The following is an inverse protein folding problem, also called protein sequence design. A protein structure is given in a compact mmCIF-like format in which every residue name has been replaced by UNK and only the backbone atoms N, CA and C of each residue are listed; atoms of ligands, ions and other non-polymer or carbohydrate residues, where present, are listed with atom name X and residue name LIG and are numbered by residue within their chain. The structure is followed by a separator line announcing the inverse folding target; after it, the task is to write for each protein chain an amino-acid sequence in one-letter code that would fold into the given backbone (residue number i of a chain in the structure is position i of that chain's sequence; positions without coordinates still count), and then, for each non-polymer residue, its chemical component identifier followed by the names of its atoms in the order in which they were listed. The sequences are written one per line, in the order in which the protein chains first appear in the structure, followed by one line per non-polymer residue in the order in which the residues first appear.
data_IF_818187133713
#
_entry.id   IF_818187133713
#
_cell.length_a   1.000
_cell.length_b   1.000
_cell.length_c   1.000
_cell.angle_alpha   90.00
_cell.angle_beta   90.00
_cell.angle_gamma   90.00
#
_symmetry.space_group_name_H-M   'P 1'
#
loop_
_entity.id
_entity.type
_entity.pdbx_description
1 polymer ?
#
# COMPACT_ATOMS: atom_id res chain seq x y z
N UNK A 1 -18.70 -1.21 12.27
CA UNK A 1 -17.93 -2.38 12.92
C UNK A 1 -18.75 -3.16 13.35
N UNK A 2 -19.99 -2.86 13.95
CA UNK A 2 -21.31 -3.71 14.69
C UNK A 2 -21.52 -4.60 13.37
N UNK A 3 -22.15 -3.86 12.29
CA UNK A 3 -22.31 -4.45 10.80
C UNK A 3 -21.58 -5.87 10.33
N UNK A 4 -20.46 -5.14 10.34
CA UNK A 4 -18.98 -6.20 10.51
C UNK A 4 -18.92 -7.81 11.21
N UNK A 5 -18.99 -7.28 12.09
CA UNK A 5 -19.14 -8.10 13.09
C UNK A 5 -20.48 -9.03 13.30
N UNK A 6 -21.89 -8.47 13.19
CA UNK A 6 -23.17 -9.53 12.69
C UNK A 6 -22.64 -10.50 11.50
N UNK A 7 -22.49 -9.61 10.35
CA UNK A 7 -21.98 -10.77 8.85
C UNK A 7 -20.62 -11.31 9.60
N UNK A 8 -20.06 -11.43 9.86
CA UNK A 8 -19.23 -12.74 10.32
C UNK A 8 -19.40 -13.51 11.09
N UNK A 9 -20.20 -12.83 12.41
CA UNK A 9 -21.36 -14.55 13.29
C UNK A 9 -22.22 -15.04 11.98
N UNK A 10 -22.73 -14.89 10.87
CA UNK A 10 -23.62 -15.49 9.94
C UNK A 10 -22.67 -15.67 8.98
N UNK A 11 -21.78 -15.98 8.64
CA UNK A 11 -20.96 -16.24 7.57
C UNK A 11 -20.65 -17.56 7.46
N UNK A 12 -21.07 -18.13 6.33
CA UNK A 12 -21.41 -19.25 6.13
C UNK A 12 -22.46 -20.61 7.49
N UNK A 13 -23.42 -19.57 7.82
CA UNK A 13 -24.15 -20.10 8.91
C UNK A 13 -25.55 -20.90 7.97
N UNK A 14 -25.32 -21.02 6.61
CA UNK A 14 -26.74 -21.62 6.00
C UNK A 14 -25.90 -23.10 5.86
N UNK A 15 -24.71 -23.23 5.46
CA UNK A 15 -24.07 -24.10 5.19
C UNK A 15 -23.33 -25.30 6.37
N UNK A 16 -23.71 -24.92 7.01
CA UNK A 16 -23.65 -25.12 8.97
C UNK A 16 -24.96 -26.26 9.77
N UNK A 17 -24.43 -27.13 9.91
CA UNK A 17 -25.70 -27.78 10.93
C UNK A 17 -26.27 -27.08 11.80
N UNK A 18 -28.26 -27.27 11.50
CA UNK A 18 -29.03 -26.43 12.13
C UNK A 18 -28.43 -26.61 13.94
N UNK A 19 -28.17 -27.67 14.75
CA UNK A 19 -27.51 -27.68 16.12
C UNK A 19 -26.45 -27.56 16.13
N UNK A 20 -25.34 -26.79 14.93
CA UNK A 20 -24.29 -26.33 15.62
C UNK A 20 -24.42 -25.06 16.61
N UNK A 21 -23.36 -25.63 17.36
CA UNK A 21 -23.19 -24.96 18.45
C UNK A 21 -22.54 -22.86 18.35
N UNK A 22 -21.69 -23.55 17.51
CA UNK A 22 -21.09 -22.39 16.72
C UNK A 22 -21.35 -22.28 15.79
N UNK A 23 -22.19 -20.81 15.42
CA UNK A 23 -22.15 -20.39 13.84
C UNK A 23 -21.11 -19.21 13.59
N UNK A 24 -20.86 -18.79 12.45
CA UNK A 24 -20.19 -17.55 12.20
C UNK A 24 -18.80 -17.84 11.98
N UNK A 25 -17.66 -17.12 11.77
CA UNK A 25 -16.48 -17.19 11.86
C UNK A 25 -15.78 -16.49 13.01
N UNK A 26 -15.19 -17.22 14.03
CA UNK A 26 -14.81 -17.06 15.04
C UNK A 26 -15.47 -16.81 15.97
N UNK A 27 -15.32 -16.52 17.33
CA UNK A 27 -16.01 -15.96 18.37
C UNK A 27 -15.99 -14.34 18.64
N UNK A 28 -17.17 -14.08 19.63
CA UNK A 28 -16.74 -12.56 20.04
C UNK A 28 -15.77 -12.02 20.34
N UNK A 29 -14.74 -12.95 21.05
CA UNK A 29 -13.36 -12.16 21.52
C UNK A 29 -12.64 -12.58 20.08
N UNK A 30 -11.87 -13.33 19.67
CA UNK A 30 -11.31 -13.59 18.37
C UNK A 30 -11.68 -12.60 17.17
N UNK A 31 -13.19 -12.32 17.30
CA UNK A 31 -13.60 -11.37 15.95
C UNK A 31 -13.34 -9.82 15.81
N UNK A 32 -12.88 -9.42 17.44
CA UNK A 32 -12.70 -8.08 17.42
C UNK A 32 -10.98 -7.97 17.57
N UNK A 33 -10.45 -8.78 17.69
CA UNK A 33 -8.83 -9.23 17.94
C UNK A 33 -8.46 -9.51 16.12
N UNK A 34 -9.05 -9.89 15.26
CA UNK A 34 -9.29 -10.33 13.69
C UNK A 34 -8.99 -9.03 13.23
N UNK A 35 -10.02 -8.08 13.84
CA UNK A 35 -10.23 -6.92 12.71
C UNK A 35 -9.21 -5.78 13.46
N UNK A 36 -8.79 -5.58 14.60
CA UNK A 36 -7.44 -5.07 15.39
C UNK A 36 -5.80 -5.59 14.22
N UNK A 37 -6.24 -6.74 14.08
CA UNK A 37 -5.17 -7.27 13.31
C UNK A 37 -4.69 -6.69 11.69
N UNK A 38 -6.33 -6.96 11.15
CA UNK A 38 -6.38 -6.25 9.93
C UNK A 38 -6.44 -5.29 9.59
N UNK A 39 -6.47 -4.51 10.37
CA UNK A 39 -5.96 -2.90 10.54
C UNK A 39 -4.32 -2.53 11.29
N UNK A 40 -3.98 -3.05 12.10
CA UNK A 40 -2.19 -3.35 12.25
C UNK A 40 -1.72 -3.47 11.00
N UNK A 41 -2.09 -4.61 10.46
CA UNK A 41 -1.16 -5.09 9.29
C UNK A 41 -1.61 -4.13 8.07
N UNK A 42 -2.45 -2.62 8.27
CA UNK A 42 -2.44 -2.46 7.15
C UNK A 42 -3.41 -2.77 6.06
N UNK A 43 -4.36 -4.22 6.10
CA UNK A 43 -5.00 -3.93 4.96
C UNK A 43 -6.40 -3.40 5.26
N UNK A 44 -7.14 -2.96 6.26
CA UNK A 44 -8.27 -2.26 6.44
C UNK A 44 -7.58 -1.19 7.10
N UNK A 45 -8.57 0.15 7.10
CA UNK A 45 -8.27 1.03 7.96
C UNK A 45 -9.33 1.52 8.28
N UNK A 46 -9.62 2.59 9.58
CA UNK A 46 -10.55 3.29 9.85
C UNK A 46 -10.89 4.81 9.35
N UNK A 47 -11.72 4.74 8.61
CA UNK A 47 -12.19 6.36 7.99
C UNK A 47 -13.83 6.33 8.73
N UNK A 48 -13.57 7.36 10.10
CA UNK A 48 -14.89 7.33 10.87
C UNK A 48 -15.09 6.25 11.55
N UNK A 49 -16.11 6.50 11.26
CA UNK A 49 -16.89 5.09 12.03
C UNK A 49 -17.42 3.82 11.06
N UNK A 50 -16.63 4.05 9.61
CA UNK A 50 -16.67 2.67 8.74
C UNK A 50 -15.47 2.20 8.90
N UNK A 51 -15.05 1.04 8.82
CA UNK A 51 -13.94 -0.02 7.80
C UNK A 51 -13.46 -0.04 6.75
N UNK A 52 -12.80 0.18 5.86
CA UNK A 52 -12.45 0.12 4.71
C UNK A 52 -11.37 0.04 3.84
N UNK A 53 -11.59 -1.16 3.40
CA UNK A 53 -10.26 -1.93 2.40
C UNK A 53 -8.95 -1.03 1.97
N UNK A 54 -7.59 -1.29 2.34
CA UNK A 54 -6.60 -0.41 1.79
C UNK A 54 -6.95 -1.34 0.14
N UNK A 55 -5.69 -0.61 -0.69
CA UNK A 55 -5.32 -1.51 -1.99
C UNK A 55 -4.98 -2.83 -1.31
N UNK A 56 -3.96 -2.87 -0.20
CA UNK A 56 -3.36 -3.60 0.02
C UNK A 56 -4.47 -5.10 0.37
N UNK A 57 -5.55 -4.81 0.62
CA UNK A 57 -6.29 -5.39 1.58
C UNK A 57 -7.35 -6.14 0.25
N UNK A 58 -7.20 -5.30 -0.82
CA UNK A 58 -8.05 -5.61 -1.96
C UNK A 58 -7.23 -6.45 -2.88
N UNK A 59 -6.11 -6.45 -2.98
CA UNK A 59 -4.88 -6.99 -3.59
C UNK A 59 -4.52 -8.46 -3.09
N UNK A 60 -4.46 -8.71 -1.68
CA UNK A 60 -4.56 -9.75 -0.81
C UNK A 60 -6.07 -10.88 -0.98
N UNK A 61 -7.03 -9.81 -1.11
CA UNK A 61 -8.26 -11.08 -1.90
C UNK A 61 -7.97 -11.54 -3.31
N UNK A 62 -7.48 -10.49 -3.62
CA UNK A 62 -7.65 -10.95 -5.33
C UNK A 62 -6.16 -11.72 -5.55
N UNK A 63 -5.48 -12.12 -4.98
CA UNK A 63 -4.11 -13.03 -5.15
C UNK A 63 -4.51 -14.23 -4.17
N UNK A 64 -5.42 -14.24 -3.08
CA UNK A 64 -5.99 -15.76 -2.13
C UNK A 64 -6.70 -16.74 -3.04
N UNK A 65 -6.55 -17.44 -3.22
CA UNK A 65 -7.26 -18.72 -3.83
C UNK A 65 -8.99 -18.50 -2.87
N UNK A 66 -9.74 -18.92 -3.74
CA UNK A 66 -11.10 -18.74 -3.37
C UNK A 66 -11.68 -19.69 -2.28
N UNK A 67 -10.97 -20.98 -2.16
CA UNK A 67 -10.96 -21.86 -0.57
C UNK A 67 -10.45 -21.42 0.17
N UNK A 68 -9.36 -20.57 0.38
CA UNK A 68 -9.00 -19.78 1.40
C UNK A 68 -9.38 -18.51 2.25
N UNK A 69 -10.18 -17.94 0.88
CA UNK A 69 -11.23 -17.28 1.02
C UNK A 69 -12.94 -17.20 1.57
N UNK A 70 -13.61 -18.17 1.37
CA UNK A 70 -14.52 -18.55 1.74
C UNK A 70 -14.58 -18.98 3.09
N UNK A 71 -16.10 -18.50 3.54
CA UNK A 71 -16.67 -18.81 4.86
C UNK A 71 -17.17 -20.66 5.08
N UNK A 72 -17.18 -20.84 3.65
CA UNK A 72 -17.65 -22.18 3.57
C UNK A 72 -16.75 -23.52 4.62
N UNK A 73 -15.37 -23.10 3.91
CA UNK A 73 -14.36 -23.60 4.54
C UNK A 73 -14.54 -24.04 5.87
N UNK A 74 -14.14 -22.41 6.56
CA UNK A 74 -14.03 -22.73 8.01
C UNK A 74 -15.47 -23.05 8.52
N UNK A 75 -16.61 -22.89 8.18
CA UNK A 75 -17.85 -23.92 8.81
C UNK A 75 -17.32 -25.55 8.71
N UNK A 76 -16.85 -25.88 7.75
CA UNK A 76 -16.76 -27.21 7.59
C UNK A 76 -15.73 -27.74 8.41
N UNK A 77 -14.36 -26.81 9.04
CA UNK A 77 -13.73 -27.09 9.92
C UNK A 77 -13.66 -26.87 11.61
N UNK A 78 -15.03 -26.14 11.75
CA UNK A 78 -15.75 -25.98 13.40
C UNK A 78 -16.50 -26.46 13.00
N UNK A 79 -17.22 -27.50 12.09
CA UNK A 79 -18.09 -28.51 12.60
C UNK A 79 -17.26 -29.85 12.57
N UNK A 80 -15.95 -30.37 12.12
CA UNK A 80 -14.94 -31.32 12.08
C UNK A 80 -14.86 -31.31 13.16
N UNK A 81 -13.96 -30.40 14.04
CA UNK A 81 -13.87 -29.77 15.46
C UNK A 81 -14.78 -30.32 16.53
N UNK A 82 -15.94 -30.26 15.91
CA UNK A 82 -16.67 -30.02 17.22
C UNK A 82 -17.32 -31.99 17.20
N UNK A 83 -17.15 -32.29 15.91
CA UNK A 83 -16.83 -33.72 16.27
C UNK A 83 -16.36 -34.35 16.88
N UNK A 84 -15.10 -34.33 16.76
CA UNK A 84 -13.47 -34.13 17.00
C UNK A 84 -14.19 -34.15 18.79
N UNK A 85 -14.30 -33.44 19.18
CA UNK A 85 -14.95 -33.22 20.34
C UNK A 85 -15.64 -33.80 21.24
N UNK A 86 -17.08 -34.37 19.96
CA UNK A 86 -17.35 -35.31 20.79
C UNK A 86 -17.37 -36.91 20.25
N UNK A 87 -16.15 -37.08 19.92
CA UNK A 87 -14.97 -38.52 19.82
C UNK A 87 -16.11 -39.86 18.48
N UNK A 88 -16.67 -38.35 17.80
CA UNK A 88 -17.19 -38.88 16.18
C UNK A 88 -16.02 -38.90 15.08
N UNK A 89 -15.21 -38.23 15.57
CA UNK A 89 -14.43 -37.69 14.44
C UNK A 89 -12.26 -38.01 14.82
N UNK A 90 -11.27 -38.64 13.73
CA UNK A 90 -10.20 -38.53 14.37
C UNK A 90 -9.91 -37.43 14.48
N UNK A 91 -8.49 -37.39 15.16
CA UNK A 91 -7.91 -36.02 15.34
C UNK A 91 -6.98 -36.11 14.43
N UNK A 92 -6.28 -37.09 14.43
CA UNK A 92 -4.92 -37.66 13.23
C UNK A 92 -5.24 -37.50 11.88
N UNK A 93 -6.69 -38.16 11.58
CA UNK A 93 -6.81 -38.08 10.25
C UNK A 93 -7.18 -36.72 10.04
N UNK A 94 -8.15 -35.70 10.73
CA UNK A 94 -8.00 -33.94 10.58
C UNK A 94 -6.93 -33.28 10.07
N UNK A 95 -5.91 -33.51 11.37
CA UNK A 95 -4.62 -33.18 10.79
C UNK A 95 -3.86 -33.48 9.71
N UNK A 96 -3.70 -35.24 9.41
CA UNK A 96 -3.45 -35.32 7.91
C UNK A 96 -3.92 -34.77 6.69
N UNK A 97 -5.28 -34.38 6.67
CA UNK A 97 -6.04 -33.68 6.18
C UNK A 97 -5.42 -32.42 5.47
N UNK A 98 -5.54 -31.26 6.88
CA UNK A 98 -4.50 -30.06 7.16
C UNK A 98 -3.29 -30.17 5.98
N UNK A 99 -2.50 -31.32 6.32
CA UNK A 99 -1.32 -31.36 6.26
C UNK A 99 -1.24 -31.38 4.75
N UNK A 100 -2.25 -32.06 3.67
CA UNK A 100 -2.26 -32.85 2.65
C UNK A 100 -2.87 -31.15 1.48
N UNK A 101 -3.84 -30.12 1.92
CA UNK A 101 -4.62 -29.27 1.88
C UNK A 101 -3.30 -28.38 1.28
N UNK A 102 -2.36 -27.75 2.51
CA UNK A 102 -1.40 -27.30 2.77
C UNK A 102 -0.13 -27.41 1.76
N UNK A 103 0.08 -28.71 1.69
CA UNK A 103 1.05 -29.26 0.63
C UNK A 103 0.85 -28.79 -0.88
N UNK A 104 -0.11 -29.28 -1.15
CA UNK A 104 -1.19 -29.17 -2.47
C UNK A 104 -1.50 -27.16 -2.78
N UNK A 105 -1.93 -26.28 -1.71
CA UNK A 105 -2.03 -25.03 -1.55
C UNK A 105 -0.15 -24.25 -2.42
N UNK A 106 0.47 -24.96 -1.03
CA UNK A 106 2.23 -24.42 -1.30
C UNK A 106 2.84 -25.03 -3.25
N UNK A 107 2.33 -26.00 -3.15
CA UNK A 107 2.62 -26.44 -4.55
C UNK A 107 2.07 -25.63 -5.51
N UNK A 108 0.82 -25.49 -6.05
CA UNK A 108 0.15 -24.70 -6.65
C UNK A 108 0.27 -23.23 -6.39
N UNK A 109 0.43 -22.39 -5.51
CA UNK A 109 0.80 -21.08 -5.34
C UNK A 109 2.13 -21.02 -5.51
N UNK A 110 2.87 -21.49 -5.61
CA UNK A 110 4.88 -21.58 -5.54
C UNK A 110 5.07 -20.46 -6.50
N UNK A 111 4.69 -20.13 -7.26
CA UNK A 111 4.58 -18.63 -7.94
C UNK A 111 3.74 -18.01 -8.36
N UNK A 112 4.09 -16.79 -7.71
CA UNK A 112 2.69 -15.66 -7.74
C UNK A 112 3.23 -14.98 -9.60
N UNK A 113 2.32 -14.81 -10.47
CA UNK A 113 2.35 -14.58 -12.16
C UNK A 113 2.72 -13.44 -11.52
N UNK A 114 4.22 -12.86 -12.72
CA UNK A 114 4.76 -11.28 -12.79
C UNK A 114 3.69 -10.21 -12.64
N UNK A 115 1.93 -10.82 -13.26
CA UNK A 115 1.26 -9.63 -13.17
C UNK A 115 0.62 -9.43 -11.80
N UNK A 116 0.47 -10.43 -10.54
CA UNK A 116 -0.06 -10.39 -9.33
C UNK A 116 1.35 -10.16 -8.40
N UNK A 117 2.24 -9.98 -8.61
CA UNK A 117 3.66 -8.96 -8.28
C UNK A 117 3.42 -7.73 -8.25
N UNK A 118 3.01 -7.59 -9.44
CA UNK A 118 2.71 -6.08 -9.66
C UNK A 118 1.91 -5.02 -9.08
N UNK A 119 0.76 -6.11 -8.48
CA UNK A 119 -0.28 -5.55 -7.58
C UNK A 119 0.15 -4.95 -6.04
N UNK A 120 1.23 -5.76 -5.60
CA UNK A 120 1.59 -4.83 -4.32
C UNK A 120 2.89 -4.20 -5.30
N UNK A 121 2.90 -3.48 -5.90
CA UNK A 121 4.06 -2.54 -6.31
C UNK A 121 3.13 -0.96 -6.20
N UNK A 122 4.44 -0.27 -5.00
CA UNK A 122 3.91 1.07 -4.86
C UNK A 122 3.41 1.39 -6.10
N UNK A 123 2.72 2.28 -5.92
CA UNK A 123 2.15 3.22 -7.48
C UNK A 123 2.76 4.47 -7.18
N UNK A 124 3.80 4.31 -8.19
CA UNK A 124 5.37 5.00 -8.58
C UNK A 124 3.89 6.36 -9.14
N UNK A 125 4.02 7.42 -7.91
CA UNK A 125 3.65 8.61 -8.59
C UNK A 125 4.70 9.42 -9.85
N UNK A 126 3.84 9.58 -10.60
CA UNK A 126 4.46 10.24 -12.13
C UNK A 126 4.46 11.71 -11.79
N UNK A 127 5.56 12.58 -11.51
CA UNK A 127 5.84 13.88 -11.26
C UNK A 127 5.74 14.27 -12.67
N UNK A 128 6.60 13.60 -13.51
CA UNK A 128 6.97 14.52 -14.95
C UNK A 128 7.87 13.79 -15.78
N UNK A 129 8.36 14.36 -16.83
CA UNK A 129 9.17 14.10 -17.54
C UNK A 129 10.83 14.25 -17.54
N UNK A 130 12.00 13.41 -17.60
CA UNK A 130 13.01 13.73 -17.23
C UNK A 130 13.88 14.50 -18.68
N UNK A 131 14.20 15.61 -18.17
CA UNK A 131 15.13 16.58 -19.12
C UNK A 131 16.20 16.10 -19.50
N UNK A 132 16.91 15.15 -19.23
CA UNK A 132 18.40 14.44 -19.35
C UNK A 132 17.52 13.28 -20.84
N UNK A 133 16.74 11.94 -20.05
CA UNK A 133 16.09 11.33 -21.13
C UNK A 133 14.71 11.15 -21.51
N UNK A 134 14.43 11.90 -21.31
CA UNK A 134 12.38 12.18 -21.43
C UNK A 134 11.75 10.90 -20.97
N UNK A 135 12.58 9.81 -19.91
CA UNK A 135 11.46 8.52 -19.28
C UNK A 135 11.31 9.57 -17.74
N UNK A 136 10.31 8.66 -17.35
CA UNK A 136 9.53 9.21 -16.37
C UNK A 136 9.64 9.37 -15.65
N UNK A 137 9.88 10.81 -14.41
CA UNK A 137 10.41 10.68 -13.30
C UNK A 137 9.06 10.74 -11.71
N UNK A 138 9.68 9.58 -11.22
CA UNK A 138 9.22 9.45 -9.68
C UNK A 138 9.01 10.17 -8.73
N UNK A 139 8.34 10.11 -7.54
CA UNK A 139 8.42 10.53 -6.02
C UNK A 139 8.70 9.42 -5.70
N UNK A 140 10.26 9.52 -4.69
CA UNK A 140 10.51 8.37 -3.62
C UNK A 140 10.09 9.48 -2.39
N UNK A 141 10.54 8.54 -1.22
CA UNK A 141 10.10 9.62 0.10
C UNK A 141 11.62 10.21 0.12
N UNK A 142 12.44 10.46 -0.30
CA UNK A 142 13.36 11.29 -0.22
C UNK A 142 13.90 12.30 -1.42
N UNK A 143 13.62 11.73 -2.45
CA UNK A 143 13.77 12.42 -4.00
C UNK A 143 12.36 12.14 -5.21
N UNK A 144 13.24 12.89 -6.08
CA UNK A 144 12.16 12.63 -7.45
C UNK A 144 13.28 12.01 -8.26
N UNK A 145 13.03 11.10 -8.91
CA UNK A 145 14.22 10.10 -9.53
C UNK A 145 13.72 9.62 -10.47
N UNK A 146 14.18 9.86 -11.93
CA UNK A 146 14.45 9.18 -13.07
C UNK A 146 14.41 7.44 -13.38
N UNK A 147 13.26 7.16 -13.86
CA UNK A 147 13.14 5.64 -14.16
C UNK A 147 13.79 4.96 -14.53
N UNK A 148 14.68 5.40 -15.83
CA UNK A 148 15.72 5.14 -16.82
C UNK A 148 17.23 4.87 -15.69
N UNK A 149 17.37 3.55 -15.36
CA UNK A 149 18.42 3.73 -14.22
C UNK A 149 20.19 3.91 -14.88
N UNK A 150 19.86 4.15 -16.05
CA UNK A 150 21.54 4.83 -17.12
C UNK A 150 21.24 5.99 -16.67
N UNK A 151 20.02 7.25 -16.06
CA UNK A 151 19.97 8.03 -16.17
C UNK A 151 19.99 8.52 -14.82
N UNK A 152 21.42 9.23 -14.23
CA UNK A 152 21.41 9.87 -13.04
C UNK A 152 20.89 11.12 -12.71
N UNK A 153 20.09 11.36 -13.37
CA UNK A 153 18.86 12.40 -12.92
C UNK A 153 17.71 12.38 -11.26
N UNK A 154 17.97 13.29 -10.02
CA UNK A 154 17.58 13.04 -9.23
C UNK A 154 17.51 14.67 -8.85
N UNK A 155 16.05 14.93 -8.30
CA UNK A 155 16.22 16.35 -7.22
C UNK A 155 15.54 15.26 -5.69
N UNK A 156 16.71 16.10 -5.06
CA UNK A 156 16.48 15.74 -3.76
C UNK A 156 16.09 17.09 -3.08
N UNK A 157 14.42 16.53 -2.01
CA UNK A 157 13.49 17.45 -1.42
C UNK A 157 14.55 17.96 -0.41
N UNK A 158 15.24 17.72 0.25
CA UNK A 158 16.06 18.40 1.09
C UNK A 158 17.71 19.20 0.24
N UNK A 159 17.63 19.56 -1.38
CA UNK A 159 18.17 20.47 -1.98
C UNK A 159 18.65 21.37 -1.03
N UNK A 160 19.87 21.85 -0.93
CA UNK A 160 20.68 23.17 -0.66
C UNK A 160 19.75 24.22 -0.96
N UNK A 161 19.29 24.64 -2.55
CA UNK A 161 18.80 25.91 -2.81
C UNK A 161 18.35 26.61 -2.50
N UNK A 162 16.58 25.01 -1.93
CA UNK A 162 15.64 24.82 -0.76
C UNK A 162 15.38 25.41 0.39
N UNK A 163 16.54 24.13 0.52
CA UNK A 163 16.88 24.80 2.22
C UNK A 163 17.61 25.66 2.91
N UNK A 164 18.02 26.53 2.16
CA UNK A 164 18.99 27.98 2.69
C UNK A 164 17.52 29.09 2.15
N UNK A 165 16.61 28.51 1.55
CA UNK A 165 15.76 29.78 1.11
C UNK A 165 14.52 29.39 2.20
N UNK A 166 14.76 28.44 3.15
CA UNK A 166 13.35 28.09 4.46
C UNK A 166 12.50 27.40 3.53
N UNK A 167 12.72 26.70 2.77
CA UNK A 167 11.50 26.34 1.55
C UNK A 167 10.94 24.92 1.13
N UNK A 168 10.19 24.40 1.51
CA UNK A 168 9.75 22.98 1.44
C UNK A 168 9.71 22.62 -0.68
N UNK A 169 11.13 21.65 -0.38
CA UNK A 169 10.82 21.28 -2.03
C UNK A 169 9.71 20.58 -2.33
N UNK A 170 8.58 20.28 -3.07
CA UNK A 170 7.01 19.83 -2.98
C UNK A 170 6.89 19.28 -4.62
N UNK A 171 6.00 17.98 -4.36
CA UNK A 171 5.72 17.63 -5.63
C UNK A 171 5.07 18.20 -6.75
N UNK A 172 4.23 19.46 -6.27
CA UNK A 172 3.91 20.96 -7.28
C UNK A 172 5.20 21.57 -8.05
N UNK A 173 6.10 21.55 -7.07
CA UNK A 173 7.32 22.66 -7.44
C UNK A 173 7.83 21.69 -8.54
N UNK A 174 8.39 20.45 -8.12
CA UNK A 174 9.03 19.45 -9.08
C UNK A 174 8.37 18.94 -10.53
N UNK A 175 7.05 19.14 -10.59
CA UNK A 175 6.30 18.95 -11.57
C UNK A 175 6.31 20.43 -12.54
N UNK A 176 6.26 21.15 -11.89
CA UNK A 176 6.43 22.17 -12.83
C UNK A 176 7.87 22.84 -13.37
N UNK A 177 8.59 22.65 -12.37
CA UNK A 177 10.02 22.24 -12.89
C UNK A 177 10.21 21.30 -14.46
N UNK A 178 9.45 20.50 -14.04
CA UNK A 178 10.32 19.24 -15.30
C UNK A 178 8.70 19.87 -16.47
N UNK A 179 7.75 20.20 -16.08
CA UNK A 179 6.69 20.38 -17.08
C UNK A 179 7.30 22.05 -18.23
N UNK A 180 8.39 22.43 -17.28
CA UNK A 180 8.20 24.42 -18.57
C UNK A 180 9.46 24.66 -18.14
N UNK A 181 10.40 23.85 -17.08
CA UNK A 181 11.89 24.16 -16.90
C UNK A 181 11.79 25.43 -15.78
N UNK A 182 10.40 25.81 -15.81
CA UNK A 182 10.48 27.04 -14.38
C UNK A 182 9.15 26.77 -13.60
N UNK A 183 9.20 27.22 -12.10
CA UNK A 183 8.24 27.10 -11.05
C UNK A 183 8.21 28.26 -10.20
N UNK A 184 6.78 28.78 -10.52
CA UNK A 184 6.32 30.36 -9.25
C UNK A 184 6.18 29.23 -8.12
N UNK A 185 7.75 30.59 -7.20
CA UNK A 185 7.73 29.65 -5.65
C UNK A 185 7.28 31.14 -4.95
N UNK A 186 6.72 31.04 -3.99
CA UNK A 186 6.38 31.99 -3.24
C UNK A 186 7.00 32.15 -1.66
N UNK A 187 7.00 32.93 -0.83
CA UNK A 187 7.63 32.70 0.68
C UNK A 187 9.23 32.30 0.48
N UNK A 188 10.18 32.62 -0.55
CA UNK A 188 11.71 32.12 -0.64
C UNK A 188 12.32 33.07 0.36
N UNK A 189 13.24 32.26 1.69
CA UNK A 189 13.95 33.25 2.03
C UNK A 189 15.01 33.92 1.66
N UNK A 190 15.44 34.97 2.07
CA UNK A 190 16.88 36.17 1.45
C UNK A 190 18.04 35.72 2.27
N UNK A 191 18.45 34.83 2.44
CA UNK A 191 19.72 35.52 3.55
C UNK A 191 20.55 36.94 3.33
N UNK A 192 20.53 37.50 2.08
CA UNK A 192 20.99 38.63 1.92
C UNK A 192 20.15 39.76 2.73
N UNK A 193 18.56 39.44 2.97
CA UNK A 193 18.01 40.79 3.19
C UNK A 193 17.15 40.59 4.45
N UNK A 194 17.17 39.25 4.82
CA UNK A 194 16.27 38.69 5.84
C UNK A 194 14.89 38.91 5.74
N UNK A 195 14.46 39.13 4.73
CA UNK A 195 13.28 38.88 3.79
C UNK A 195 12.72 37.71 2.97
N UNK A 196 11.19 37.53 3.06
CA UNK A 196 11.18 36.89 2.14
C UNK A 196 10.58 37.22 1.01
N UNK A 197 11.04 36.68 -0.33
CA UNK A 197 9.98 37.43 -1.68
C UNK A 197 9.67 35.63 -2.37
N UNK A 198 8.77 36.34 -3.83
CA UNK A 198 8.37 35.70 -4.34
C UNK A 198 9.29 35.86 -5.44
N UNK A 199 9.91 34.29 -5.80
CA UNK A 199 10.08 34.39 -6.94
C UNK A 199 9.80 33.46 -8.30
N UNK A 200 10.05 33.42 -9.56
CA UNK A 200 10.50 32.18 -10.76
C UNK A 200 11.75 31.12 -10.48
N UNK A 201 11.62 30.29 -9.84
CA UNK A 201 12.63 29.02 -9.71
C UNK A 201 12.67 28.32 -11.43
N UNK A 202 14.30 28.22 -12.01
CA UNK A 202 14.66 27.92 -13.41
C UNK A 202 15.27 26.71 -12.89
N UNK A 203 14.94 25.26 -13.42
CA UNK A 203 15.56 24.08 -13.48
C UNK A 203 16.85 24.35 -14.92
N UNK A 204 18.14 24.55 -13.89
CA UNK A 204 19.28 24.91 -14.47
C UNK A 204 20.42 23.48 -14.57
N UNK A 205 19.27 22.72 -15.14
CA UNK A 205 20.12 20.97 -14.95
C UNK A 205 21.22 20.91 -16.36
N UNK A 206 22.84 20.60 -15.89
CA UNK A 206 23.77 20.75 -16.69
C UNK A 206 24.14 19.81 -16.70
N UNK A 207 23.40 18.14 -16.78
CA UNK A 207 23.30 16.65 -16.95
C UNK A 207 25.01 16.58 -16.31
N UNK A 208 25.06 17.06 -14.53
CA UNK A 208 25.96 16.81 -13.93
C UNK A 208 25.76 15.90 -12.79
N UNK A 209 26.29 15.69 -11.80
CA UNK A 209 25.49 14.86 -10.79
C UNK A 209 24.42 15.25 -10.04
N UNK A 210 24.56 16.38 -9.79
CA UNK A 210 23.41 17.38 -9.30
C UNK A 210 22.48 18.11 -9.60
N UNK A 211 21.40 18.47 -9.52
CA UNK A 211 20.58 18.93 -10.29
C UNK A 211 20.31 20.73 -10.04
N UNK A 212 21.19 22.00 -10.74
CA UNK A 212 20.85 23.28 -10.29
C UNK A 212 19.45 23.97 -10.61
N UNK A 213 19.44 24.68 -9.79
CA UNK A 213 18.12 25.66 -10.04
C UNK A 213 18.95 27.04 -9.52
N UNK A 214 18.12 28.16 -10.61
CA UNK A 214 18.47 29.05 -10.40
C UNK A 214 17.31 30.17 -10.38
N UNK A 215 17.32 31.76 -9.54
CA UNK A 215 16.20 32.63 -9.70
C UNK A 215 15.79 33.46 -10.44
N UNK A 216 15.42 33.21 -11.19
CA UNK A 216 14.38 34.60 -12.22
C UNK A 216 14.00 35.71 -11.18
N UNK A 217 14.86 36.68 -11.10
CA UNK A 217 14.19 37.96 -10.81
C UNK A 217 13.44 38.88 -11.76
N UNK A 218 12.00 38.99 -11.71
CA UNK A 218 11.32 39.75 -12.30
C UNK A 218 12.09 41.34 -11.89
N UNK A 219 12.45 41.88 -13.24
CA UNK A 219 12.92 43.32 -13.26
C UNK A 219 11.61 44.15 -12.78
#
# INVERSE_FOLDING_TARGET
EDMLLSAMERAGAEDMPEDAERKGLGTPATRAAILEKLVQMGFVQRKGKQLVPTKDGINLAVVLPESLTSPVLTAEWENRLTEIAKGNADADEFMAEIEAQVRQLVKTYSCISADKQNLFQSERVIIGKCPRCGENVYEGKKNFYCGNRGCQFVMWKNDRFFEQRKKAFTPKIAAALLKNGKAKVKGLYSEKTGKTYDATVLLADTGGKYVNYRVERKE
#
